data_IF_238184952067
#
_entry.id   IF_238184952067
#
_cell.length_a   1.000
_cell.length_b   1.000
_cell.length_c   1.000
_cell.angle_alpha   90.00
_cell.angle_beta   90.00
_cell.angle_gamma   90.00
#
_symmetry.space_group_name_H-M   'P 1'
#
loop_
_entity.id
_entity.type
_entity.pdbx_description
1 polymer ?
#
# COMPACT_ATOMS: atom_id res chain seq x y z
N UNK A 1 -48.12 -46.38 74.68
CA UNK A 1 -47.24 -46.78 73.98
C UNK A 1 -46.39 -45.29 73.25
N UNK A 2 -45.39 -44.97 74.17
CA UNK A 2 -43.95 -45.53 74.00
C UNK A 2 -43.45 -45.19 72.47
N UNK A 3 -42.87 -44.80 72.01
CA UNK A 3 -41.30 -44.49 72.09
C UNK A 3 -40.80 -43.25 71.80
N UNK A 4 -39.98 -42.39 72.51
CA UNK A 4 -38.54 -42.32 72.10
C UNK A 4 -38.24 -41.21 71.53
N UNK A 5 -37.57 -40.13 72.59
CA UNK A 5 -36.23 -39.13 72.01
C UNK A 5 -34.98 -39.61 71.22
N UNK A 6 -34.74 -39.15 70.18
CA UNK A 6 -33.34 -39.98 70.31
C UNK A 6 -32.64 -38.33 68.75
N UNK A 7 -32.09 -37.28 69.55
CA UNK A 7 -31.38 -36.36 68.59
C UNK A 7 -30.31 -37.29 67.95
N UNK A 8 -29.50 -37.42 66.94
CA UNK A 8 -28.42 -37.45 66.13
C UNK A 8 -27.31 -36.97 66.67
N UNK A 9 -26.03 -38.35 67.22
CA UNK A 9 -25.36 -37.32 67.69
C UNK A 9 -24.00 -36.50 66.35
N UNK A 10 -23.16 -35.55 66.98
CA UNK A 10 -22.79 -34.45 66.13
C UNK A 10 -21.55 -35.58 65.64
N UNK A 11 -21.24 -35.31 64.50
CA UNK A 11 -19.80 -35.64 63.58
C UNK A 11 -18.53 -35.32 64.69
N UNK A 12 -17.87 -35.74 65.20
CA UNK A 12 -16.93 -35.90 65.69
C UNK A 12 -15.50 -35.15 65.00
N UNK A 13 -15.23 -33.77 65.27
CA UNK A 13 -14.24 -32.91 64.83
C UNK A 13 -12.70 -33.33 64.53
N UNK A 14 -12.43 -33.88 63.62
CA UNK A 14 -11.25 -34.00 62.95
C UNK A 14 -10.73 -33.17 61.94
N UNK A 15 -9.60 -33.10 61.44
CA UNK A 15 -8.95 -31.86 61.77
C UNK A 15 -9.58 -30.74 60.20
N UNK A 16 -9.35 -29.49 61.05
CA UNK A 16 -9.46 -28.67 59.98
C UNK A 16 -8.15 -28.32 59.17
N UNK A 17 -8.45 -28.77 58.15
CA UNK A 17 -7.54 -28.44 57.12
C UNK A 17 -6.90 -27.33 56.49
N UNK A 18 -5.71 -26.81 57.13
CA UNK A 18 -5.65 -25.34 56.38
C UNK A 18 -5.74 -25.54 55.22
N UNK A 19 -6.94 -24.69 54.58
CA UNK A 19 -6.96 -24.25 53.26
C UNK A 19 -5.47 -23.75 52.73
N UNK A 20 -4.37 -24.85 52.32
CA UNK A 20 -3.50 -24.45 51.51
C UNK A 20 -3.89 -23.06 51.09
N UNK A 21 -3.99 -21.69 51.48
CA UNK A 21 -4.20 -20.86 50.91
C UNK A 21 -2.57 -20.51 50.18
N UNK A 22 -2.37 -20.32 48.83
CA UNK A 22 -0.92 -20.13 48.35
C UNK A 22 -0.66 -18.93 48.47
N UNK A 23 0.29 -18.66 49.97
CA UNK A 23 0.90 -18.05 50.48
C UNK A 23 2.00 -18.31 49.55
N UNK A 24 1.99 -18.27 48.24
CA UNK A 24 3.32 -18.00 47.65
C UNK A 24 3.94 -16.37 48.50
N UNK A 25 5.48 -16.08 48.91
CA UNK A 25 5.28 -15.04 49.79
C UNK A 25 4.95 -13.29 48.69
N UNK A 26 4.77 -12.66 49.62
CA UNK A 26 3.91 -11.44 48.75
C UNK A 26 5.77 -10.66 47.78
N UNK A 27 6.62 -11.40 48.17
CA UNK A 27 7.98 -10.57 47.58
C UNK A 27 7.70 -11.38 46.34
N UNK A 28 7.68 -12.82 46.38
CA UNK A 28 7.52 -13.73 44.93
C UNK A 28 6.30 -12.74 44.14
N UNK A 29 5.38 -12.45 44.43
CA UNK A 29 4.39 -11.71 43.54
C UNK A 29 4.82 -10.02 42.72
N UNK A 30 5.47 -9.98 43.92
CA UNK A 30 6.39 -8.56 43.91
C UNK A 30 7.32 -8.60 42.56
N UNK A 31 8.17 -9.54 43.01
CA UNK A 31 9.39 -9.88 41.61
C UNK A 31 8.99 -10.08 40.52
N UNK A 32 7.49 -10.92 40.02
CA UNK A 32 6.80 -11.85 39.10
C UNK A 32 5.89 -10.20 38.35
N UNK A 33 5.39 -9.63 38.88
CA UNK A 33 5.16 -8.36 38.67
C UNK A 33 5.69 -7.52 38.38
N UNK A 34 7.41 -7.22 38.77
CA UNK A 34 8.09 -6.60 38.50
C UNK A 34 8.88 -6.98 36.79
N UNK A 35 8.80 -8.12 36.80
CA UNK A 35 9.42 -8.76 35.63
C UNK A 35 8.34 -8.72 34.19
N UNK A 36 7.01 -8.51 35.16
CA UNK A 36 5.86 -9.14 33.80
C UNK A 36 5.86 -6.72 33.66
N UNK A 37 5.81 -6.29 34.58
CA UNK A 37 6.21 -4.81 33.69
C UNK A 37 7.15 -4.59 33.26
N UNK A 38 8.70 -5.21 33.16
CA UNK A 38 9.40 -4.87 32.47
C UNK A 38 9.51 -5.52 30.98
N UNK A 39 8.93 -6.56 30.65
CA UNK A 39 8.07 -7.40 30.00
C UNK A 39 7.63 -6.88 29.06
N UNK A 40 6.48 -6.20 29.04
CA UNK A 40 5.07 -5.15 28.75
C UNK A 40 6.06 -3.62 28.28
N UNK A 41 6.87 -2.92 29.23
CA UNK A 41 7.52 -2.13 28.86
C UNK A 41 8.53 -2.32 27.60
N UNK A 42 9.62 -3.57 27.29
CA UNK A 42 9.80 -3.76 26.16
C UNK A 42 9.36 -4.07 25.25
N UNK A 43 8.17 -4.48 25.28
CA UNK A 43 7.32 -4.77 24.29
C UNK A 43 6.67 -3.60 23.70
N UNK A 44 6.16 -2.42 24.18
CA UNK A 44 6.11 -1.16 23.87
C UNK A 44 6.68 -0.57 23.49
N UNK A 45 7.47 -0.67 23.64
CA UNK A 45 9.53 -0.15 22.99
C UNK A 45 9.28 -0.47 21.64
N UNK A 46 9.35 -1.91 21.57
CA UNK A 46 9.28 -3.21 20.50
C UNK A 46 8.41 -2.44 19.47
N UNK A 47 7.09 -2.55 19.64
CA UNK A 47 6.05 -2.24 19.01
C UNK A 47 5.89 -1.05 18.51
N UNK A 48 6.76 0.57 19.39
CA UNK A 48 6.93 1.67 18.76
C UNK A 48 7.64 2.14 17.86
N UNK A 49 8.76 1.14 17.83
CA UNK A 49 9.73 1.08 17.14
C UNK A 49 9.71 0.67 15.95
N UNK A 50 8.76 -0.68 15.44
CA UNK A 50 8.04 -0.97 14.56
C UNK A 50 7.11 -0.27 13.61
N UNK A 51 6.22 0.73 14.26
CA UNK A 51 5.75 1.47 13.76
C UNK A 51 6.03 2.24 13.53
N UNK A 52 6.86 3.04 13.86
CA UNK A 52 8.02 4.31 12.94
C UNK A 52 8.52 3.41 12.43
N UNK A 53 9.26 2.75 11.88
CA UNK A 53 9.38 1.78 10.89
C UNK A 53 8.57 1.50 9.85
N UNK A 54 7.34 1.01 9.65
CA UNK A 54 6.41 0.81 9.32
C UNK A 54 5.82 2.22 8.32
N UNK A 55 6.12 3.58 9.08
CA UNK A 55 5.84 4.56 9.10
C UNK A 55 7.12 5.39 7.82
N UNK A 56 8.24 4.92 8.08
CA UNK A 56 9.08 5.17 7.28
C UNK A 56 9.52 4.51 5.83
N UNK A 57 8.76 3.44 6.23
CA UNK A 57 8.82 2.38 4.74
C UNK A 57 7.63 3.36 3.79
N UNK A 58 6.68 3.45 4.76
CA UNK A 58 5.17 3.81 3.77
C UNK A 58 5.16 5.09 3.34
N UNK A 59 6.05 6.24 4.15
CA UNK A 59 6.20 7.50 3.61
C UNK A 59 6.74 7.75 2.43
N UNK A 60 8.28 6.82 2.11
CA UNK A 60 8.93 6.26 1.29
C UNK A 60 8.78 6.00 -0.20
N UNK A 61 8.06 4.50 0.31
CA UNK A 61 6.76 4.02 -1.15
C UNK A 61 5.94 5.05 -1.81
N UNK A 62 5.35 5.76 -1.04
CA UNK A 62 4.69 7.17 -1.29
C UNK A 62 4.93 8.15 -2.34
N UNK A 63 6.32 8.28 -1.69
CA UNK A 63 6.98 9.46 -2.71
C UNK A 63 7.55 8.44 -3.78
N UNK A 64 8.35 7.07 -3.79
CA UNK A 64 8.83 6.53 -4.99
C UNK A 64 7.05 6.44 -6.22
N UNK A 65 5.95 5.95 -5.48
CA UNK A 65 5.35 6.27 -6.52
C UNK A 65 4.54 7.09 -6.93
N UNK A 66 4.94 8.19 -6.14
CA UNK A 66 4.48 9.86 -7.00
C UNK A 66 5.24 10.05 -7.74
N UNK A 67 7.02 9.79 -7.65
CA UNK A 67 7.89 10.31 -8.93
C UNK A 67 7.59 9.18 -9.81
N UNK A 68 7.52 8.21 -9.56
CA UNK A 68 7.51 7.21 -11.11
C UNK A 68 6.15 7.32 -11.85
N UNK A 69 5.15 8.33 -10.94
CA UNK A 69 3.93 8.51 -11.73
C UNK A 69 3.94 9.56 -12.55
N UNK A 70 4.22 10.82 -11.97
CA UNK A 70 5.00 11.99 -12.47
C UNK A 70 5.52 12.30 -13.51
N UNK A 71 6.94 11.08 -13.23
CA UNK A 71 7.64 10.98 -14.61
C UNK A 71 7.26 9.95 -16.00
N UNK A 72 6.32 9.24 -15.77
CA UNK A 72 5.39 8.57 -16.63
C UNK A 72 4.80 9.15 -17.28
N UNK A 73 4.08 10.22 -16.78
CA UNK A 73 3.07 11.06 -16.78
C UNK A 73 4.08 12.54 -18.23
N UNK A 74 5.24 12.59 -17.67
CA UNK A 74 5.70 13.59 -18.44
C UNK A 74 6.58 12.70 -19.46
N UNK A 75 6.85 11.91 -19.61
CA UNK A 75 7.12 10.80 -20.87
C UNK A 75 6.52 10.66 -21.69
N UNK A 76 5.14 10.42 -21.45
CA UNK A 76 3.48 10.18 -22.21
C UNK A 76 3.38 11.39 -23.12
N UNK A 77 3.40 12.32 -21.87
CA UNK A 77 2.97 13.77 -22.82
C UNK A 77 4.16 14.19 -23.72
N UNK A 78 5.43 14.28 -23.29
CA UNK A 78 6.40 14.54 -24.42
C UNK A 78 6.42 13.26 -25.69
N UNK A 79 5.99 12.20 -25.67
CA UNK A 79 5.73 10.82 -26.89
C UNK A 79 4.23 11.83 -27.49
N UNK A 80 3.41 12.29 -26.92
CA UNK A 80 2.20 12.50 -27.57
C UNK A 80 2.36 13.25 -28.14
N UNK A 81 3.32 14.97 -28.01
CA UNK A 81 3.58 16.13 -28.38
C UNK A 81 4.30 15.59 -29.83
N UNK A 82 5.47 15.01 -29.33
CA UNK A 82 6.14 14.25 -30.58
C UNK A 82 5.51 13.79 -31.80
N UNK A 83 4.20 12.35 -31.37
CA UNK A 83 4.00 12.23 -32.28
C UNK A 83 2.92 12.90 -33.00
N UNK A 84 2.08 14.07 -32.26
CA UNK A 84 1.53 15.12 -33.40
C UNK A 84 2.36 15.54 -34.33
N UNK A 85 3.20 16.40 -33.52
CA UNK A 85 4.40 16.86 -34.03
C UNK A 85 4.82 16.44 -35.73
N UNK A 86 5.01 15.01 -35.41
CA UNK A 86 5.31 14.11 -37.03
C UNK A 86 3.98 14.57 -37.40
N UNK A 87 3.24 13.79 -36.93
CA UNK A 87 1.82 13.47 -37.89
C UNK A 87 1.83 15.17 -38.69
N UNK A 88 1.63 15.97 -38.29
CA UNK A 88 1.66 17.13 -38.51
C UNK A 88 2.56 17.59 -39.65
N UNK A 89 4.06 17.66 -39.90
CA UNK A 89 5.02 17.48 -40.79
C UNK A 89 4.84 16.19 -41.94
N UNK A 90 4.08 15.18 -42.00
CA UNK A 90 3.99 14.29 -42.92
C UNK A 90 2.54 14.56 -43.56
N UNK A 91 1.55 15.23 -43.08
CA UNK A 91 0.71 15.68 -43.73
C UNK A 91 0.93 16.97 -44.78
N UNK A 92 1.75 17.40 -43.72
CA UNK A 92 2.26 19.11 -44.87
C UNK A 92 2.84 18.94 -45.65
N UNK A 93 3.82 17.75 -45.34
CA UNK A 93 4.89 17.49 -46.87
C UNK A 93 4.18 16.56 -47.82
N UNK A 94 3.11 15.98 -47.19
CA UNK A 94 2.26 15.09 -48.45
C UNK A 94 1.36 15.92 -49.33
N UNK A 95 0.69 17.05 -48.57
CA UNK A 95 -0.09 18.05 -49.26
C UNK A 95 0.65 18.55 -50.12
N UNK A 96 2.09 19.20 -49.77
CA UNK A 96 3.14 19.64 -50.30
C UNK A 96 3.11 19.18 -52.14
N UNK A 97 3.67 17.31 -51.75
CA UNK A 97 3.70 16.72 -52.79
C UNK A 97 2.92 16.58 -53.59
N UNK A 98 1.35 16.56 -53.28
CA UNK A 98 0.11 16.42 -54.31
C UNK A 98 -0.14 18.20 -54.53
N UNK A 99 0.16 18.68 -54.69
CA UNK A 99 0.12 20.53 -55.06
C UNK A 99 1.47 20.51 -56.40
N UNK A 100 2.71 19.75 -56.15
CA UNK A 100 3.91 19.75 -56.95
C UNK A 100 3.34 18.57 -57.68
N UNK A 101 2.87 17.77 -57.70
CA UNK A 101 1.88 16.51 -58.75
C UNK A 101 1.58 17.45 -59.80
N UNK A 102 0.38 18.01 -58.86
CA UNK A 102 -0.82 18.70 -59.85
C UNK A 102 -0.50 19.69 -60.36
N UNK A 103 0.64 20.48 -60.07
CA UNK A 103 1.39 21.66 -61.01
C UNK A 103 2.60 21.23 -62.16
N UNK A 104 3.04 19.85 -61.87
CA UNK A 104 4.02 18.87 -62.92
C UNK A 104 2.14 18.90 -64.19
N UNK A 105 1.65 18.12 -63.78
CA UNK A 105 0.34 17.57 -64.84
C UNK A 105 0.08 18.48 -65.46
N UNK A 106 -0.32 20.01 -64.77
CA UNK A 106 -0.75 21.01 -65.51
C UNK A 106 0.41 21.70 -66.62
N UNK A 107 1.24 21.73 -66.05
CA UNK A 107 2.43 22.49 -67.18
C UNK A 107 2.42 21.44 -68.40
N UNK A 108 2.47 19.93 -67.85
CA UNK A 108 2.46 18.59 -69.44
C UNK A 108 1.39 19.25 -70.36
N UNK A 109 0.24 19.26 -69.64
CA UNK A 109 -0.60 19.52 -70.58
C UNK A 109 -1.07 20.43 -71.65
N UNK A 110 -0.27 22.00 -70.81
CA UNK A 110 -0.25 23.35 -71.68
C UNK A 110 0.99 22.89 -72.76
N UNK A 111 2.12 22.84 -72.45
CA UNK A 111 2.90 22.13 -73.61
C UNK A 111 2.62 21.09 -74.81
N UNK A 112 1.62 19.94 -74.27
CA UNK A 112 1.29 19.45 -75.03
C UNK A 112 0.16 20.09 -76.34
N UNK A 113 -0.70 20.91 -76.05
CA UNK A 113 -1.60 21.16 -76.49
C UNK A 113 -0.62 22.56 -77.33
N UNK A 114 0.53 23.19 -76.60
CA UNK A 114 0.98 24.26 -77.26
C UNK A 114 2.00 23.88 -78.53
N UNK A 115 2.08 22.17 -78.77
CA UNK A 115 2.99 21.45 -79.52
C UNK A 115 2.55 21.36 -80.59
N UNK A 116 0.60 21.00 -81.06
CA UNK A 116 -0.32 21.10 -81.33
C UNK A 116 -0.75 22.32 -82.65
N UNK A 117 -0.66 23.32 -81.71
CA UNK A 117 -0.48 24.89 -82.61
C UNK A 117 0.17 25.25 -83.45
N UNK A 118 1.96 24.71 -83.69
CA UNK A 118 2.87 25.30 -84.60
C UNK A 118 2.91 23.81 -85.74
#
# INVERSE_FOLDING_TARGET
MATSDSTPPLPVTAPLAPKKENMTPVGSKIAELNESRTELLSRIQGLKQDLQNWRSKLDTQVKIYRDELTELKKTLNVEVEQLRTEFQELRTTLHQQQEDVTASLRNLGDVSEGAKEA
#
